data_IF_950104461539
#
_entry.id   IF_950104461539
#
_cell.length_a   1.000
_cell.length_b   1.000
_cell.length_c   1.000
_cell.angle_alpha   90.00
_cell.angle_beta   90.00
_cell.angle_gamma   90.00
#
_symmetry.space_group_name_H-M   'P 1'
#
loop_
_entity.id
_entity.type
_entity.pdbx_description
1 polymer ?
#
# COMPACT_ATOMS: atom_id res chain seq x y z
N UNK A 1 -4.51 10.35 27.70
CA UNK A 1 -5.57 10.66 26.74
C UNK A 1 -4.78 10.57 24.91
N UNK A 2 -4.63 10.14 24.09
CA UNK A 2 -4.22 10.61 23.02
C UNK A 2 -5.27 11.03 22.42
N UNK A 3 -5.13 12.24 21.88
CA UNK A 3 -5.94 12.85 21.45
C UNK A 3 -6.19 12.41 19.61
N UNK A 4 -7.26 11.79 19.74
CA UNK A 4 -7.43 11.51 18.05
C UNK A 4 -7.80 12.38 17.58
N UNK A 5 -6.43 12.56 16.41
CA UNK A 5 -6.64 12.98 15.10
C UNK A 5 -7.57 12.88 14.11
N UNK A 6 -8.17 13.91 13.93
CA UNK A 6 -9.76 13.99 13.52
C UNK A 6 -9.40 13.91 11.76
N UNK A 7 -9.84 12.86 11.22
CA UNK A 7 -9.66 12.70 9.52
C UNK A 7 -9.61 13.93 8.44
N UNK A 8 -8.51 13.91 8.12
CA UNK A 8 -8.42 14.75 6.89
C UNK A 8 -7.64 14.98 5.81
N UNK A 9 -8.53 14.84 4.61
CA UNK A 9 -8.65 14.88 3.35
C UNK A 9 -7.33 15.39 3.00
N UNK A 10 -6.73 16.24 3.51
CA UNK A 10 -5.39 16.53 2.54
C UNK A 10 -3.99 15.22 3.17
N UNK A 11 -4.30 14.85 4.03
CA UNK A 11 -3.70 13.47 4.33
C UNK A 11 -3.82 12.23 3.29
N UNK A 12 -5.08 11.90 2.97
CA UNK A 12 -5.94 11.12 2.39
C UNK A 12 -5.53 11.80 0.63
N UNK A 13 -5.58 12.71 0.65
CA UNK A 13 -4.61 12.74 -0.77
C UNK A 13 -3.52 12.83 -0.50
N UNK A 14 -2.33 13.07 0.32
CA UNK A 14 -1.34 12.50 0.08
C UNK A 14 -0.81 11.28 0.10
N UNK A 15 -1.52 10.24 0.70
CA UNK A 15 -1.82 8.67 0.49
C UNK A 15 -1.86 8.20 -0.48
N UNK A 16 -3.28 8.97 -1.85
CA UNK A 16 -2.98 8.53 -2.81
C UNK A 16 -1.64 9.26 -3.56
N UNK A 17 -1.54 10.31 -4.01
CA UNK A 17 -0.78 10.58 -4.15
C UNK A 17 0.84 9.80 -4.20
N UNK A 18 1.14 9.72 -2.68
CA UNK A 18 2.07 8.50 -2.80
C UNK A 18 2.09 7.16 -3.69
N UNK A 19 1.06 6.70 -3.40
CA UNK A 19 0.45 5.49 -4.02
C UNK A 19 1.04 5.51 -6.22
N UNK A 20 0.17 6.58 -6.23
CA UNK A 20 0.40 7.43 -8.05
C UNK A 20 2.28 7.27 -8.22
N UNK A 21 2.93 7.76 -7.29
CA UNK A 21 4.50 7.58 -7.35
C UNK A 21 5.28 6.61 -7.07
N UNK A 22 4.07 5.36 -6.63
CA UNK A 22 4.97 4.33 -6.11
C UNK A 22 5.09 3.65 -7.20
N UNK A 23 3.73 3.23 -8.24
CA UNK A 23 3.66 2.80 -9.71
C UNK A 23 4.73 3.41 -10.88
N UNK A 24 4.82 4.65 -10.96
CA UNK A 24 5.73 5.10 -11.72
C UNK A 24 7.07 4.66 -10.83
N UNK A 25 7.81 4.94 -9.90
CA UNK A 25 9.14 3.98 -9.31
C UNK A 25 9.45 2.85 -10.06
N UNK A 26 8.32 1.75 -9.26
CA UNK A 26 8.46 0.58 -10.36
C UNK A 26 8.08 0.75 -11.87
N UNK A 27 7.69 1.52 -12.36
CA UNK A 27 7.84 1.18 -13.83
C UNK A 27 8.97 1.40 -13.98
N UNK A 28 9.26 2.15 -13.69
CA UNK A 28 11.00 3.06 -14.20
C UNK A 28 11.92 1.66 -13.51
N UNK A 29 11.67 1.19 -12.23
CA UNK A 29 12.80 0.41 -11.90
C UNK A 29 12.66 -0.48 -13.29
N UNK A 30 11.78 -1.51 -13.71
CA UNK A 30 12.09 -2.24 -15.18
C UNK A 30 12.14 -1.66 -15.91
N UNK A 31 12.40 -0.19 -16.62
CA UNK A 31 13.00 0.29 -17.73
C UNK A 31 14.62 0.75 -17.63
N UNK A 32 15.38 0.60 -16.33
CA UNK A 32 16.48 1.14 -15.58
C UNK A 32 17.03 -0.45 -15.82
N UNK A 33 16.76 -0.91 -14.66
CA UNK A 33 17.60 -1.90 -14.15
C UNK A 33 17.86 -3.01 -15.18
N UNK A 34 18.27 -3.28 -16.04
CA UNK A 34 18.34 -4.66 -17.24
C UNK A 34 18.43 -6.08 -16.55
N UNK A 35 18.81 -6.25 -15.52
CA UNK A 35 18.41 -7.71 -14.82
C UNK A 35 17.73 -7.41 -14.05
N UNK A 36 16.64 -8.42 -14.40
CA UNK A 36 15.22 -9.05 -14.18
C UNK A 36 14.93 -9.27 -12.93
N UNK A 37 15.62 -9.94 -11.83
CA UNK A 37 16.06 -10.52 -10.82
C UNK A 37 16.21 -9.26 -9.76
N UNK A 38 17.81 -8.52 -9.87
CA UNK A 38 17.82 -7.34 -9.04
C UNK A 38 16.19 -6.09 -9.23
N UNK A 39 15.63 -5.96 -10.43
CA UNK A 39 14.55 -4.71 -10.97
C UNK A 39 13.42 -5.21 -10.12
N UNK A 40 13.48 -6.54 -9.57
CA UNK A 40 12.53 -7.31 -9.19
C UNK A 40 12.54 -7.34 -7.33
N UNK A 41 13.84 -7.43 -7.17
CA UNK A 41 14.33 -7.19 -5.83
C UNK A 41 13.82 -5.92 -5.13
N UNK A 42 13.96 -4.69 -6.56
CA UNK A 42 13.79 -3.14 -5.84
C UNK A 42 12.52 -2.76 -6.17
N UNK A 43 11.72 -3.81 -7.01
CA UNK A 43 10.22 -3.27 -6.83
C UNK A 43 9.53 -4.12 -5.91
N UNK A 44 9.96 -5.09 -4.87
CA UNK A 44 9.19 -5.47 -3.89
C UNK A 44 10.03 -4.65 -2.76
N UNK A 45 10.63 -3.81 -2.51
CA UNK A 45 11.15 -2.69 -1.97
C UNK A 45 11.05 -2.03 -1.52
N UNK A 46 10.23 -1.43 -2.94
CA UNK A 46 9.59 -0.27 -2.82
C UNK A 46 8.28 0.07 -2.84
N UNK A 47 7.80 -1.50 -2.98
CA UNK A 47 6.14 -1.57 -1.78
C UNK A 47 5.89 -2.06 -0.67
N UNK A 48 7.17 -2.31 -0.59
CA UNK A 48 7.60 -2.89 1.08
C UNK A 48 7.36 -1.08 1.84
N UNK A 49 8.48 -0.37 1.69
CA UNK A 49 8.43 1.10 2.09
C UNK A 49 7.11 1.93 1.83
N UNK A 50 6.44 1.94 0.70
CA UNK A 50 5.40 2.56 0.45
C UNK A 50 4.03 1.89 1.29
N UNK A 51 3.89 0.41 1.90
CA UNK A 51 2.76 0.08 2.90
C UNK A 51 3.25 0.38 4.32
N UNK A 52 4.29 0.68 4.65
CA UNK A 52 5.22 1.13 5.87
C UNK A 52 4.87 2.59 5.65
N UNK A 53 4.93 3.36 5.20
CA UNK A 53 4.68 4.87 4.75
C UNK A 53 3.46 5.25 5.04
N UNK A 54 2.08 4.38 4.29
CA UNK A 54 0.95 4.62 3.98
C UNK A 54 0.10 4.22 5.61
N UNK A 55 0.84 3.03 6.34
CA UNK A 55 0.21 2.31 7.55
C UNK A 55 1.08 3.66 8.49
N UNK A 56 1.70 4.35 8.35
CA UNK A 56 2.47 5.26 9.40
C UNK A 56 2.00 6.38 8.96
N UNK A 57 1.23 6.88 7.52
CA UNK A 57 0.58 8.18 7.58
C UNK A 57 -0.94 7.49 8.06
N UNK A 58 -1.60 6.66 8.14
CA UNK A 58 -2.92 6.79 7.85
C UNK A 58 -3.34 5.94 9.46
N UNK A 59 -2.22 5.33 9.84
CA UNK A 59 -2.55 4.81 11.09
C UNK A 59 -2.82 5.12 12.29
N UNK A 60 -2.90 6.78 12.89
CA UNK A 60 -2.96 7.47 13.71
C UNK A 60 -4.50 7.90 13.21
N UNK A 61 -4.94 7.91 12.34
CA UNK A 61 -6.53 8.45 11.98
C UNK A 61 -7.48 6.91 12.02
N UNK A 62 -8.43 7.68 12.15
CA UNK A 62 -9.63 6.41 12.44
C UNK A 62 -10.94 7.28 12.42
N UNK A 63 -11.74 6.62 11.34
CA UNK A 63 -13.20 7.22 11.65
C UNK A 63 -13.73 7.11 13.10
N UNK A 64 -14.67 8.75 12.77
CA UNK A 64 -14.76 9.23 14.83
C UNK A 64 -15.25 8.23 15.60
N UNK A 65 -14.94 8.49 16.52
CA UNK A 65 -15.47 8.20 17.80
C UNK A 65 -14.80 6.85 18.14
N UNK A 66 -14.98 5.64 17.83
CA UNK A 66 -15.36 4.24 17.62
C UNK A 66 -13.81 3.13 17.50
N UNK A 67 -12.72 4.14 17.09
CA UNK A 67 -11.11 3.42 16.97
C UNK A 67 -11.64 2.51 15.55
N UNK A 68 -12.41 2.54 15.50
CA UNK A 68 -12.26 2.36 13.39
C UNK A 68 -11.15 2.55 12.55
N UNK A 69 -10.56 1.55 12.15
CA UNK A 69 -9.80 1.54 11.24
C UNK A 69 -10.01 2.19 10.04
N UNK A 70 -9.41 3.13 9.12
CA UNK A 70 -9.94 3.70 7.79
C UNK A 70 -9.60 2.56 6.99
N UNK A 71 -10.37 2.38 5.16
CA UNK A 71 -10.32 1.68 5.02
C UNK A 71 -9.15 1.55 3.66
N UNK A 72 -8.33 2.41 3.49
CA UNK A 72 -7.20 1.99 3.53
C UNK A 72 -6.38 1.08 3.99
N UNK A 73 -6.33 1.55 5.40
CA UNK A 73 -5.38 1.09 6.16
C UNK A 73 -5.88 -0.64 6.49
N UNK A 74 -6.70 -0.73 6.54
CA UNK A 74 -7.47 -2.46 6.55
C UNK A 74 -6.96 -3.06 4.84
N UNK A 75 -6.93 -2.23 3.99
CA UNK A 75 -6.58 -2.79 2.20
C UNK A 75 -4.81 -2.95 2.63
N UNK A 76 -4.38 -2.08 2.92
CA UNK A 76 -2.80 -1.78 2.62
C UNK A 76 -2.40 -3.31 3.84
N UNK A 77 -3.25 -2.84 4.94
CA UNK A 77 -2.75 -4.58 6.20
C UNK A 77 -2.58 -5.62 5.03
N UNK A 78 -3.59 -5.89 4.32
CA UNK A 78 -3.91 -7.30 4.01
C UNK A 78 -2.82 -7.42 2.48
N UNK A 79 -2.82 -6.10 1.85
CA UNK A 79 -1.72 -5.98 1.23
C UNK A 79 -0.41 -6.71 0.99
N UNK A 80 -0.02 -5.71 2.62
CA UNK A 80 1.57 -5.91 3.10
C UNK A 80 1.55 -7.50 3.60
N UNK A 81 0.68 -8.20 4.22
CA UNK A 81 0.44 -9.79 4.75
C UNK A 81 0.58 -10.73 3.90
N UNK A 82 -0.45 -10.40 2.89
CA UNK A 82 -0.27 -11.34 1.53
C UNK A 82 0.51 -11.62 0.71
N UNK A 83 0.80 -10.27 0.52
CA UNK A 83 1.90 -10.02 -1.17
C UNK A 83 2.73 -9.60 -1.17
N UNK A 84 3.13 -8.81 -0.40
CA UNK A 84 3.92 -7.67 -0.50
C UNK A 84 5.49 -8.18 0.62
N UNK A 85 4.96 -8.60 1.53
CA UNK A 85 5.70 -9.39 2.66
C UNK A 85 6.58 -11.23 1.68
N UNK A 86 5.32 -11.68 1.53
CA UNK A 86 5.80 -13.12 1.02
C UNK A 86 6.98 -13.14 0.17
N UNK A 87 6.50 -12.15 -1.12
CA UNK A 87 7.44 -11.47 -2.98
C UNK A 87 8.52 -10.96 -2.03
N UNK A 88 8.64 -9.93 -1.32
CA UNK A 88 9.96 -9.81 -1.12
C UNK A 88 10.84 -10.43 0.11
N UNK A 89 10.39 -11.41 0.81
CA UNK A 89 10.68 -12.83 1.41
C UNK A 89 11.73 -13.56 -0.12
N UNK A 90 10.32 -14.09 -0.85
CA UNK A 90 10.88 -14.94 -1.79
C UNK A 90 12.30 -14.17 -2.26
N UNK A 91 11.93 -13.26 -2.85
CA UNK A 91 12.71 -12.26 -4.12
C UNK A 91 14.59 -11.88 -3.28
N UNK A 92 13.95 -12.48 -1.66
CA UNK A 92 15.82 -11.90 -1.31
C UNK A 92 16.29 -12.97 -0.42
N UNK A 93 15.71 -13.69 -0.11
CA UNK A 93 15.74 -15.22 0.29
C UNK A 93 16.68 -16.75 -1.02
N UNK A 94 16.20 -16.02 -2.44
CA UNK A 94 15.78 -17.37 -3.08
C UNK A 94 16.37 -16.51 -4.34
N UNK A 95 17.32 -17.10 -4.90
CA UNK A 95 18.41 -16.63 -6.19
C UNK A 95 17.10 -17.70 -7.60
N UNK A 96 15.88 -18.65 -7.44
CA UNK A 96 15.16 -18.97 -8.07
C UNK A 96 14.03 -18.05 -9.15
N UNK A 97 14.13 -18.41 -10.28
CA UNK A 97 13.38 -17.24 -11.19
C UNK A 97 11.48 -17.39 -10.33
N UNK A 98 11.02 -16.37 -10.63
CA UNK A 98 9.90 -16.04 -10.40
C UNK A 98 9.10 -16.77 -10.60
N UNK A 99 8.81 -17.54 -11.81
CA UNK A 99 8.13 -18.62 -12.28
C UNK A 99 8.24 -19.73 -11.31
N UNK A 100 8.66 -20.11 -10.76
CA UNK A 100 9.17 -21.16 -9.22
C UNK A 100 8.99 -20.58 -8.11
N UNK A 101 8.49 -19.57 -7.94
CA UNK A 101 7.37 -19.42 -6.64
C UNK A 101 6.71 -20.16 -6.36
N UNK A 102 5.92 -20.52 -5.03
CA UNK A 102 4.69 -21.11 -5.00
C UNK A 102 4.31 -20.31 -3.56
N UNK A 103 3.33 -19.59 -3.59
CA UNK A 103 2.45 -19.20 -2.09
C UNK A 103 1.15 -19.88 -2.68
N UNK A 104 0.65 -20.30 -1.04
CA UNK A 104 -0.64 -20.26 -0.72
C UNK A 104 -1.25 -21.32 -2.18
N UNK A 105 -0.35 -22.09 -3.05
CA UNK A 105 -0.75 -22.83 -3.91
C UNK A 105 -0.38 -22.32 -5.60
N UNK A 106 -0.55 -21.02 -5.24
CA UNK A 106 -0.58 -20.20 -6.79
C UNK A 106 1.04 -20.13 -7.21
N UNK A 107 1.02 -20.15 -8.52
CA UNK A 107 2.55 -19.92 -9.02
C UNK A 107 2.75 -18.28 -9.07
N UNK A 108 3.89 -18.39 -9.49
CA UNK A 108 4.47 -16.74 -9.67
C UNK A 108 3.84 -15.68 -10.41
N UNK A 109 2.88 -16.26 -11.86
CA UNK A 109 2.42 -15.54 -12.37
C UNK A 109 1.15 -15.01 -11.95
N UNK A 110 0.25 -16.51 -10.94
CA UNK A 110 -0.77 -15.93 -10.66
C UNK A 110 -0.51 -14.99 -9.44
N UNK A 111 0.52 -15.17 -8.66
CA UNK A 111 0.80 -14.55 -7.59
C UNK A 111 0.99 -12.69 -7.89
N UNK A 112 1.72 -12.52 -9.05
CA UNK A 112 1.63 -11.14 -9.49
C UNK A 112 0.45 -10.55 -9.85
N UNK A 113 -0.51 -11.59 -10.92
CA UNK A 113 -1.85 -11.06 -11.15
C UNK A 113 -2.70 -10.26 -10.27
N UNK A 114 -2.60 -11.30 -8.92
CA UNK A 114 -3.81 -11.17 -7.48
C UNK A 114 -3.02 -9.91 -7.09
N UNK A 115 -1.72 -9.74 -6.90
CA UNK A 115 -1.35 -8.72 -6.36
C UNK A 115 -1.02 -7.52 -6.98
N UNK A 116 -1.52 -7.44 -8.29
CA UNK A 116 -2.00 -6.09 -9.15
C UNK A 116 -3.20 -5.52 -8.48
N UNK A 117 -4.06 -6.58 -8.94
CA UNK A 117 -5.71 -6.71 -8.63
C UNK A 117 -5.61 -6.03 -7.14
N UNK A 118 -5.09 -6.69 -6.07
CA UNK A 118 -4.89 -6.09 -4.48
C UNK A 118 -4.95 -5.09 -4.57
N UNK A 119 -3.62 -4.35 -5.47
CA UNK A 119 -3.28 -3.20 -5.51
C UNK A 119 -4.23 -1.85 -5.86
N UNK A 120 -5.21 -2.40 -6.88
CA UNK A 120 -6.33 -1.53 -6.96
C UNK A 120 -7.12 -1.85 -5.79
N UNK A 121 -7.52 -2.53 -5.45
CA UNK A 121 -8.15 -2.42 -4.01
C UNK A 121 -8.01 -1.54 -3.14
N UNK A 122 -6.52 -1.62 -2.91
CA UNK A 122 -5.90 -0.21 -1.79
C UNK A 122 -5.97 0.98 -2.69
N UNK A 123 -5.75 1.30 -3.66
CA UNK A 123 -6.06 2.55 -4.61
C UNK A 123 -7.42 2.53 -4.36
N UNK A 124 -8.63 1.80 -4.69
CA UNK A 124 -9.90 2.08 -4.43
C UNK A 124 -10.48 2.48 -2.79
N UNK A 125 -9.52 2.09 -1.73
CA UNK A 125 -9.95 2.00 -0.73
C UNK A 125 -9.78 3.80 -0.14
N UNK A 126 -8.34 3.93 -0.61
CA UNK A 126 -7.82 5.35 -0.43
C UNK A 126 -8.70 6.33 -1.04
N UNK A 127 -9.56 6.15 -2.19
CA UNK A 127 -10.13 7.11 -3.07
C UNK A 127 -11.31 6.75 -2.32
N UNK A 128 -11.99 5.89 -1.15
CA UNK A 128 -13.70 6.06 -0.71
C UNK A 128 -12.78 6.56 0.40
N UNK A 129 -12.06 6.61 1.08
CA UNK A 129 -11.88 6.86 2.30
C UNK A 129 -11.59 8.69 2.09
N UNK A 130 -10.89 9.20 1.07
CA UNK A 130 -10.95 10.75 0.43
C UNK A 130 -12.64 11.28 0.24
N UNK A 131 -13.43 9.95 -0.08
CA UNK A 131 -14.97 11.07 -1.02
C UNK A 131 -15.42 11.02 0.64
N UNK A 132 -15.27 9.60 1.41
CA UNK A 132 -16.07 10.06 2.81
C UNK A 132 -15.41 11.08 3.45
N UNK A 133 -13.68 11.15 3.33
CA UNK A 133 -13.72 12.67 3.79
C UNK A 133 -13.96 14.09 3.54
N UNK A 134 -14.19 14.36 2.07
CA UNK A 134 -15.03 15.04 1.48
C UNK A 134 -16.81 15.60 2.20
N UNK A 135 -17.40 14.45 1.92
CA UNK A 135 -18.42 14.43 2.13
C UNK A 135 -19.17 14.44 3.44
N UNK A 136 -17.94 14.04 4.36
CA UNK A 136 -18.57 14.16 5.85
C UNK A 136 -18.06 15.71 6.82
N UNK A 137 -17.22 16.09 5.62
CA UNK A 137 -17.19 17.36 6.57
C UNK A 137 -16.69 17.79 7.60
N UNK A 138 -15.79 16.76 8.23
CA UNK A 138 -14.88 16.97 9.00
C UNK A 138 -14.27 18.53 9.34
N UNK A 139 -14.89 18.65 11.11
CA UNK A 139 -14.39 19.80 10.58
C UNK A 139 -12.96 20.45 11.01
N UNK A 140 -12.61 21.30 10.33
CA UNK A 140 -11.08 21.84 10.06
C UNK A 140 -10.65 21.86 11.81
N UNK A 141 -9.33 21.28 11.81
CA UNK A 141 -8.64 21.30 13.00
C UNK A 141 -8.53 22.72 13.54
N UNK A 142 -9.25 23.08 14.63
CA UNK A 142 -9.48 24.54 15.71
C UNK A 142 -7.66 23.90 16.12
N UNK A 143 -7.01 24.64 15.52
CA UNK A 143 -5.50 24.34 16.24
C UNK A 143 -5.62 25.75 16.89
N UNK A 144 -5.34 24.74 17.92
CA UNK A 144 -5.45 25.75 19.87
C UNK A 144 -3.65 25.68 19.84
#
# INVERSE_FOLDING_TARGET
MQKQKTFSWRVISLALFIEIISVFIVLSIFKIVDNRMWAARLASLSFLVECILLLGILWPWRYGGRGQLTFSSIAIFFFLSLFVLPMAAFRWTSDKSFIHMQWMGMDGPMIHNWSSIFYYVVVGATILDLIVAFYKGLPEVEES
#
